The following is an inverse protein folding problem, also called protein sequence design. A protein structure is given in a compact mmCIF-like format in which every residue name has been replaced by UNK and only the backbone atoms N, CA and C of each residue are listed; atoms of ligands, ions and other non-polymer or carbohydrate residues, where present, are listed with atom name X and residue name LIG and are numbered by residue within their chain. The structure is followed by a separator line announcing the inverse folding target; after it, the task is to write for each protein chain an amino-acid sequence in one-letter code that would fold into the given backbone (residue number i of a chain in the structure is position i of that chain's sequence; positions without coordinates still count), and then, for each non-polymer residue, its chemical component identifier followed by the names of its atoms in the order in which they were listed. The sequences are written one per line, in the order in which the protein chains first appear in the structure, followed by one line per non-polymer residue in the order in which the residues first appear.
data_IF_476389247579
#
_entry.id   IF_476389247579
#
_cell.length_a   1.000
_cell.length_b   1.000
_cell.length_c   1.000
_cell.angle_alpha   90.00
_cell.angle_beta   90.00
_cell.angle_gamma   90.00
#
_symmetry.space_group_name_H-M   'P 1'
#
loop_
_entity.id
_entity.type
_entity.pdbx_description
1 polymer ?
#
# COMPACT_ATOMS: atom_id res chain seq x y z
N UNK A 1 -7.95 -55.37 -24.73
CA UNK A 1 -8.57 -54.83 -23.51
C UNK A 1 -7.48 -53.88 -22.92
N UNK A 2 -7.93 -52.27 -22.66
CA UNK A 2 -7.23 -51.29 -22.34
C UNK A 2 -7.44 -51.10 -20.90
N UNK A 3 -6.95 -51.38 -19.87
CA UNK A 3 -7.03 -51.05 -18.36
C UNK A 3 -6.65 -49.68 -18.08
N UNK A 4 -7.73 -48.83 -18.20
CA UNK A 4 -7.86 -47.49 -17.72
C UNK A 4 -7.75 -46.93 -15.84
N UNK A 5 -6.57 -46.79 -15.75
CA UNK A 5 -6.20 -46.19 -14.29
C UNK A 5 -7.14 -44.89 -13.98
N UNK A 6 -8.06 -45.29 -13.30
CA UNK A 6 -9.22 -44.34 -12.03
C UNK A 6 -7.65 -43.57 -11.73
N UNK A 7 -7.48 -42.15 -11.84
CA UNK A 7 -7.20 -41.17 -10.70
C UNK A 7 -7.98 -40.65 -10.47
N UNK A 8 -7.71 -40.52 -9.37
CA UNK A 8 -8.65 -40.02 -7.87
C UNK A 8 -8.09 -38.75 -7.40
N UNK A 9 -9.01 -37.64 -7.37
CA UNK A 9 -8.52 -36.42 -7.64
C UNK A 9 -9.63 -35.81 -6.29
N UNK A 10 -8.86 -36.03 -5.12
CA UNK A 10 -9.41 -35.51 -3.84
C UNK A 10 -9.21 -34.49 -3.63
N UNK A 11 -10.53 -33.45 -4.09
CA UNK A 11 -11.28 -32.34 -3.89
C UNK A 11 -11.35 -32.47 -2.42
N UNK A 12 -10.51 -31.42 -1.28
CA UNK A 12 -10.78 -30.72 -0.21
C UNK A 12 -12.09 -29.90 0.04
N UNK A 13 -13.44 -30.36 0.63
CA UNK A 13 -14.37 -29.63 0.50
C UNK A 13 -13.84 -28.28 1.97
N UNK A 14 -13.84 -27.53 1.73
CA UNK A 14 -13.41 -26.25 2.33
C UNK A 14 -14.99 -26.26 3.48
N UNK A 15 -15.05 -27.03 4.33
CA UNK A 15 -16.08 -26.32 4.75
C UNK A 15 -15.78 -25.41 6.02
N UNK A 16 -16.55 -24.17 6.10
CA UNK A 16 -16.81 -23.14 6.75
C UNK A 16 -17.83 -23.22 7.85
N UNK A 17 -17.65 -23.76 9.17
CA UNK A 17 -18.22 -23.44 9.83
C UNK A 17 -17.72 -23.37 11.57
N UNK A 18 -17.04 -21.83 11.74
CA UNK A 18 -16.92 -21.50 13.23
C UNK A 18 -17.92 -20.14 13.24
N UNK A 19 -18.95 -20.16 13.99
CA UNK A 19 -19.12 -18.73 14.47
C UNK A 19 -18.29 -18.31 16.06
N UNK A 20 -17.23 -17.44 15.46
CA UNK A 20 -16.44 -16.98 16.51
C UNK A 20 -17.23 -15.24 17.15
N UNK A 21 -17.74 -15.08 18.24
CA UNK A 21 -18.06 -14.11 18.31
C UNK A 21 -16.45 -12.70 18.03
N UNK A 22 -16.68 -12.61 16.98
CA UNK A 22 -16.02 -11.17 16.56
C UNK A 22 -15.91 -10.14 17.18
N UNK A 23 -15.60 -9.56 18.45
CA UNK A 23 -15.60 -8.46 19.05
C UNK A 23 -14.70 -7.66 17.44
N UNK A 24 -15.60 -6.74 17.37
CA UNK A 24 -14.97 -5.94 16.07
C UNK A 24 -13.39 -5.10 16.52
N UNK A 25 -12.11 -6.20 16.53
CA UNK A 25 -11.13 -5.59 16.44
C UNK A 25 -10.99 -5.01 15.33
N UNK A 26 -10.40 -3.61 15.15
CA UNK A 26 -9.97 -2.90 14.47
C UNK A 26 -8.49 -3.40 13.79
N UNK A 27 -8.52 -3.65 12.32
CA UNK A 27 -7.00 -4.16 12.04
C UNK A 27 -5.91 -3.01 12.59
N UNK A 28 -4.75 -3.55 12.82
CA UNK A 28 -3.69 -2.95 12.99
C UNK A 28 -3.18 -2.24 11.96
N UNK A 29 -2.73 -0.70 12.58
CA UNK A 29 -1.85 0.19 11.97
C UNK A 29 -0.85 -0.39 11.02
N UNK A 30 -1.17 -0.09 9.43
CA UNK A 30 0.20 0.12 9.19
C UNK A 30 0.98 1.00 9.06
N UNK A 31 2.21 1.06 8.84
CA UNK A 31 3.10 2.69 8.67
C UNK A 31 3.94 2.14 7.24
N UNK A 32 3.79 3.20 6.44
CA UNK A 32 4.46 3.39 4.88
C UNK A 32 5.46 4.73 5.13
N UNK A 33 6.66 4.57 4.91
CA UNK A 33 7.31 5.56 4.92
C UNK A 33 7.31 5.70 3.20
N UNK A 34 6.81 6.58 2.52
CA UNK A 34 6.76 7.42 1.08
C UNK A 34 8.02 7.97 0.59
N UNK A 35 9.16 7.49 0.02
CA UNK A 35 10.22 8.47 -0.56
C UNK A 35 9.42 9.11 -1.74
N UNK A 36 10.00 10.01 -2.01
CA UNK A 36 9.40 11.19 -3.43
C UNK A 36 11.02 11.67 -3.89
N UNK A 37 10.82 11.54 -5.10
CA UNK A 37 12.00 12.91 -5.85
C UNK A 37 11.37 13.42 -7.07
N UNK A 38 11.93 14.81 -7.21
CA UNK A 38 11.44 15.55 -8.37
C UNK A 38 10.43 15.68 -8.03
N UNK A 39 9.65 16.03 -6.48
CA UNK A 39 8.63 16.94 -6.19
C UNK A 39 9.04 18.27 -6.80
N UNK A 40 8.01 18.59 -7.28
CA UNK A 40 7.85 20.16 -8.38
C UNK A 40 6.03 20.92 -7.74
N UNK A 41 5.95 21.58 -7.60
CA UNK A 41 4.40 22.53 -7.10
C UNK A 41 4.56 23.34 -8.60
N UNK A 42 3.42 23.50 -9.40
CA UNK A 42 2.92 24.11 -10.43
C UNK A 42 2.00 24.90 -10.07
N UNK A 43 2.03 26.45 -9.95
CA UNK A 43 1.57 27.28 -9.41
C UNK A 43 0.46 28.20 -10.60
N UNK A 44 -0.66 28.12 -10.33
CA UNK A 44 -1.39 28.78 -11.39
C UNK A 44 -1.63 29.94 -11.40
N UNK A 45 -0.24 30.76 -11.80
CA UNK A 45 -0.20 31.86 -12.38
C UNK A 45 -0.07 32.56 -13.34
N UNK A 46 -0.45 31.91 -14.57
CA UNK A 46 -0.61 32.45 -15.73
C UNK A 46 -2.47 32.22 -16.59
N UNK A 47 -2.87 32.78 -17.14
CA UNK A 47 -4.14 32.87 -17.48
C UNK A 47 -4.12 32.18 -19.00
N UNK A 48 -3.32 32.47 -19.66
CA UNK A 48 -3.31 31.84 -21.29
C UNK A 48 -3.35 30.28 -21.34
N UNK A 49 -4.44 29.67 -22.03
CA UNK A 49 -3.78 28.22 -21.97
C UNK A 49 -3.29 27.68 -22.67
N UNK A 50 -2.61 28.44 -24.14
CA UNK A 50 -1.76 28.36 -24.83
C UNK A 50 -0.53 28.05 -24.06
N UNK A 51 -0.04 28.86 -23.17
CA UNK A 51 1.11 28.62 -22.44
C UNK A 51 1.14 27.45 -21.38
N UNK A 52 0.24 26.59 -21.10
CA UNK A 52 0.29 25.67 -20.10
C UNK A 52 1.46 24.55 -20.29
N UNK A 53 1.97 24.34 -19.63
CA UNK A 53 2.81 23.31 -19.71
C UNK A 53 3.78 22.99 -20.88
N UNK A 54 4.39 23.98 -21.05
CA UNK A 54 5.05 24.64 -22.64
C UNK A 54 5.97 24.69 -22.73
N UNK A 55 6.50 25.30 -21.62
CA UNK A 55 8.11 25.80 -21.21
C UNK A 55 9.14 24.81 -21.18
N UNK A 56 9.74 24.28 -22.14
CA UNK A 56 10.73 23.64 -21.54
C UNK A 56 11.60 23.60 -20.39
N UNK A 57 11.90 24.87 -19.88
CA UNK A 57 13.05 25.58 -19.22
C UNK A 57 12.40 25.19 -17.79
N UNK A 58 13.50 25.43 -16.89
CA UNK A 58 13.19 25.50 -15.79
C UNK A 58 12.10 27.83 -15.21
N UNK A 59 11.05 27.19 -14.81
CA UNK A 59 10.58 28.85 -14.22
C UNK A 59 10.87 29.41 -12.64
N UNK A 60 10.53 30.45 -13.14
CA UNK A 60 10.72 31.53 -11.57
C UNK A 60 9.04 30.87 -10.52
N UNK A 61 9.19 31.26 -9.57
CA UNK A 61 8.20 30.82 -8.75
C UNK A 61 7.62 32.22 -8.91
N UNK A 62 6.53 32.92 -8.92
CA UNK A 62 6.08 33.98 -9.24
C UNK A 62 5.49 34.22 -7.43
N UNK A 63 5.51 33.40 -6.59
CA UNK A 63 5.82 33.76 -4.64
C UNK A 63 3.93 33.62 -4.45
N UNK A 64 3.48 32.70 -5.47
CA UNK A 64 2.33 32.50 -4.92
C UNK A 64 2.23 31.80 -3.52
N UNK A 65 3.38 31.16 -3.43
CA UNK A 65 3.86 30.61 -1.73
C UNK A 65 5.09 31.56 -0.91
N UNK A 66 5.02 32.88 -1.36
CA UNK A 66 5.37 33.88 -0.65
C UNK A 66 4.64 35.33 -0.22
N UNK A 67 3.98 35.31 -0.68
CA UNK A 67 3.28 36.19 -0.82
C UNK A 67 1.77 35.64 -0.84
N UNK A 68 1.34 35.47 0.69
CA UNK A 68 0.46 34.75 0.82
C UNK A 68 -1.52 35.36 0.05
N UNK A 69 -1.54 35.00 -1.77
CA UNK A 69 -3.15 35.40 -1.78
C UNK A 69 -3.81 34.24 -1.88
N UNK A 70 -4.96 34.76 -1.32
CA UNK A 70 -6.17 33.33 -0.88
C UNK A 70 -6.46 33.33 -2.44
N UNK A 71 -7.01 31.91 -3.05
CA UNK A 71 -7.51 31.31 -3.86
C UNK A 71 -6.64 30.83 -4.75
N UNK A 72 -5.31 31.20 -4.28
CA UNK A 72 -4.61 30.75 -5.45
C UNK A 72 -4.25 29.03 -5.58
N UNK A 73 -3.76 28.28 -6.52
CA UNK A 73 -4.03 26.91 -7.08
C UNK A 73 -3.13 26.31 -7.74
N UNK A 74 -2.28 25.51 -7.24
CA UNK A 74 -0.96 24.49 -7.28
C UNK A 74 -1.48 23.40 -7.54
N UNK A 75 -0.57 22.51 -9.08
CA UNK A 75 -0.37 21.11 -8.97
C UNK A 75 0.51 20.26 -8.65
N UNK A 76 0.86 19.31 -7.54
CA UNK A 76 2.42 19.18 -7.17
C UNK A 76 2.70 17.56 -7.97
N UNK A 77 3.63 17.10 -8.78
CA UNK A 77 3.66 16.22 -8.71
C UNK A 77 4.86 15.81 -8.44
N UNK A 78 5.20 14.15 -7.70
CA UNK A 78 6.59 13.51 -7.85
C UNK A 78 6.45 12.37 -8.02
N UNK A 79 7.64 11.72 -8.08
CA UNK A 79 8.51 10.07 -8.94
C UNK A 79 8.68 9.43 -7.28
N UNK A 80 7.14 8.06 -6.64
CA UNK A 80 7.46 7.64 -5.87
C UNK A 80 8.69 6.73 -6.27
N UNK A 81 9.92 6.69 -5.59
CA UNK A 81 11.38 5.76 -5.75
C UNK A 81 11.63 4.77 -4.60
N UNK A 82 11.03 4.91 -3.20
CA UNK A 82 10.41 3.94 -2.54
C UNK A 82 9.59 3.28 -1.40
N UNK A 83 9.66 2.79 -1.12
CA UNK A 83 8.54 2.70 0.32
C UNK A 83 9.00 1.47 1.14
N UNK A 84 9.17 2.08 2.64
CA UNK A 84 9.62 1.56 3.93
C UNK A 84 11.36 1.12 3.44
N UNK A 85 11.43 1.97 2.94
CA UNK A 85 13.27 1.78 2.06
C UNK A 85 13.10 0.54 0.94
N UNK A 86 12.38 0.22 0.92
CA UNK A 86 11.99 -1.14 -0.68
C UNK A 86 12.25 -0.53 -2.01
N UNK A 87 12.57 -0.65 -2.97
CA UNK A 87 12.54 0.19 -4.66
C UNK A 87 11.02 -0.27 -4.77
N UNK A 88 10.69 1.07 -5.15
CA UNK A 88 8.95 1.42 -5.60
C UNK A 88 8.97 2.01 -6.87
N UNK A 89 8.20 2.17 -7.64
CA UNK A 89 7.75 3.40 -8.67
C UNK A 89 6.56 3.92 -8.41
N UNK A 90 6.26 4.86 -8.78
CA UNK A 90 4.61 5.49 -9.08
C UNK A 90 4.47 6.98 -8.87
N UNK A 91 3.78 7.84 -8.77
CA UNK A 91 3.06 9.15 -8.50
C UNK A 91 2.59 9.45 -7.37
N UNK A 92 3.39 10.64 -6.53
CA UNK A 92 2.28 11.12 -5.80
C UNK A 92 1.84 12.48 -6.84
N UNK A 93 0.92 12.66 -7.06
CA UNK A 93 0.05 13.63 -7.25
C UNK A 93 -0.58 14.48 -5.80
N UNK A 94 -0.74 15.93 -5.92
CA UNK A 94 -1.76 16.37 -5.39
C UNK A 94 -1.75 17.87 -5.92
N UNK A 95 -3.19 18.39 -5.35
CA UNK A 95 -3.71 19.55 -5.30
C UNK A 95 -3.76 20.64 -4.21
N UNK A 96 -3.45 21.54 -4.50
CA UNK A 96 -3.41 23.17 -3.08
C UNK A 96 -4.40 24.01 -3.62
N UNK A 97 -5.34 24.29 -2.47
CA UNK A 97 -5.84 25.91 -2.98
C UNK A 97 -5.77 26.18 -1.94
N UNK A 98 -4.90 27.86 -1.66
CA UNK A 98 -4.91 28.69 -0.85
C UNK A 98 -6.03 29.32 -0.35
N UNK A 99 -5.95 29.61 1.05
CA UNK A 99 -6.93 30.01 1.92
C UNK A 99 -7.19 30.90 3.09
N UNK A 100 -5.39 31.09 3.55
CA UNK A 100 -4.82 31.30 4.56
C UNK A 100 -5.58 32.13 5.66
N UNK A 101 -5.95 31.13 6.09
CA UNK A 101 -7.14 31.54 7.03
C UNK A 101 -6.48 31.91 8.44
N UNK A 102 -6.32 32.72 9.47
CA UNK A 102 -5.65 33.13 10.34
C UNK A 102 -6.76 34.13 11.56
N UNK A 103 -6.76 33.71 13.10
CA UNK A 103 -7.28 34.39 13.56
C UNK A 103 -7.15 35.86 14.07
N UNK A 104 -6.01 36.37 13.36
CA UNK A 104 -5.53 37.96 13.00
C UNK A 104 -5.15 38.22 11.87
N UNK A 105 -5.95 38.02 10.81
CA UNK A 105 -5.74 38.26 9.18
C UNK A 105 -5.51 39.77 9.48
N UNK A 106 -4.25 39.88 8.34
CA UNK A 106 -4.28 40.96 7.23
C UNK A 106 -5.01 40.92 6.24
N UNK A 107 -5.21 42.23 5.50
CA UNK A 107 -5.65 42.10 4.18
C UNK A 107 -5.14 41.42 3.07
N UNK A 108 -5.94 40.48 2.67
CA UNK A 108 -5.41 39.60 1.52
C UNK A 108 -6.16 37.83 2.43
N UNK A 109 -6.02 38.08 3.41
CA UNK A 109 -6.25 36.81 4.41
C UNK A 109 -7.27 36.77 4.86
N UNK A 110 -7.68 35.25 4.91
CA UNK A 110 -9.15 35.20 5.46
C UNK A 110 -9.05 34.98 7.05
N UNK A 111 -10.68 35.37 7.69
CA UNK A 111 -10.69 35.24 9.24
C UNK A 111 -10.98 33.51 9.60
N UNK A 112 -10.44 33.14 10.55
CA UNK A 112 -10.70 32.24 11.07
C UNK A 112 -9.90 31.92 12.49
N UNK A 113 -10.97 31.15 13.18
CA UNK A 113 -10.90 30.62 14.91
C UNK A 113 -9.18 29.95 14.62
N UNK A 114 -8.66 29.33 13.82
CA UNK A 114 -7.48 28.53 13.54
C UNK A 114 -6.67 29.00 12.42
N UNK A 115 -5.49 28.70 12.45
CA UNK A 115 -4.24 28.79 11.65
C UNK A 115 -4.26 28.05 10.53
N UNK A 116 -4.78 28.18 9.54
CA UNK A 116 -4.74 27.27 8.04
C UNK A 116 -4.10 28.02 6.51
N UNK A 117 -3.07 27.31 6.22
CA UNK A 117 -2.84 27.89 4.87
C UNK A 117 -3.54 27.57 3.74
N UNK A 118 -3.73 26.18 3.28
CA UNK A 118 -4.32 25.50 2.11
C UNK A 118 -5.38 24.64 2.33
N UNK A 119 -6.12 24.79 1.54
CA UNK A 119 -6.72 22.74 1.46
C UNK A 119 -5.77 22.05 0.30
N UNK A 120 -5.66 20.56 0.74
CA UNK A 120 -4.54 19.68 -0.02
C UNK A 120 -5.74 18.25 -0.19
N UNK A 121 -5.27 18.22 -1.50
CA UNK A 121 -6.06 16.47 -1.79
C UNK A 121 -4.74 16.09 -2.56
N UNK A 122 -4.73 14.60 -2.29
CA UNK A 122 -3.07 14.16 -2.70
C UNK A 122 -3.95 12.80 -3.01
N UNK A 123 -2.92 11.89 -4.04
CA UNK A 123 -2.89 10.49 -4.23
C UNK A 123 -1.35 10.11 -4.14
N UNK A 124 -1.22 8.72 -3.68
CA UNK A 124 -0.06 8.13 -3.67
C UNK A 124 -0.74 6.67 -4.65
N UNK A 125 -0.47 7.14 -6.12
CA UNK A 125 -0.19 5.15 -7.11
C UNK A 125 1.20 4.98 -6.73
N UNK A 126 0.71 3.93 -5.94
CA UNK A 126 2.21 3.02 -6.00
C UNK A 126 2.18 1.67 -6.97
N UNK A 127 3.29 1.80 -7.69
CA UNK A 127 3.84 0.79 -8.59
C UNK A 127 5.04 -0.36 -7.88
N UNK A 128 5.24 -1.61 -8.57
CA UNK A 128 6.13 -2.38 -8.46
C UNK A 128 7.18 -1.73 -9.23
N UNK A 129 8.61 -2.41 -9.32
CA UNK A 129 10.00 -1.82 -9.75
C UNK A 129 9.56 -1.51 -11.35
N UNK A 130 8.89 -3.02 -11.68
CA UNK A 130 8.52 -3.38 -12.96
C UNK A 130 7.29 -3.07 -13.58
N UNK A 131 6.99 -1.66 -12.77
CA UNK A 131 5.43 -0.93 -12.97
C UNK A 131 4.35 -1.54 -13.27
N UNK A 132 4.35 -2.67 -12.48
CA UNK A 132 2.69 -3.50 -12.32
C UNK A 132 2.14 -2.60 -10.94
N UNK A 133 1.15 -1.99 -11.09
CA UNK A 133 0.48 -1.50 -9.76
C UNK A 133 0.44 -1.80 -9.12
N UNK A 134 0.31 -1.94 -7.35
CA UNK A 134 -0.44 -2.05 -6.15
C UNK A 134 -1.67 -1.48 -5.94
N UNK A 135 -1.66 -0.26 -5.93
CA UNK A 135 -2.88 0.31 -5.65
C UNK A 135 -2.89 1.82 -5.29
N UNK A 136 -3.29 2.62 -5.12
CA UNK A 136 -3.50 3.69 -4.74
C UNK A 136 -3.83 4.23 -3.31
N UNK A 137 -3.29 4.90 -2.58
CA UNK A 137 -4.01 5.62 -1.57
C UNK A 137 -4.52 7.25 -2.08
N UNK A 138 -5.58 7.73 -1.27
CA UNK A 138 -6.06 9.11 -1.75
C UNK A 138 -6.34 10.03 -0.15
N UNK A 139 -5.95 11.08 -0.12
CA UNK A 139 -6.23 11.51 1.14
C UNK A 139 -6.44 13.08 0.88
N UNK A 140 -6.89 13.77 1.93
CA UNK A 140 -7.12 15.12 2.28
C UNK A 140 -7.00 15.99 3.45
N UNK A 141 -6.97 17.20 3.72
CA UNK A 141 -7.24 17.74 4.55
C UNK A 141 -6.68 19.18 4.27
N UNK A 142 -6.17 20.14 5.73
CA UNK A 142 -5.70 21.44 5.76
C UNK A 142 -4.39 21.25 6.16
N UNK A 143 -3.35 21.93 5.62
CA UNK A 143 -2.13 22.22 6.12
C UNK A 143 -1.30 23.72 6.48
N UNK A 144 -0.86 23.43 7.02
CA UNK A 144 0.25 25.09 8.01
C UNK A 144 -0.66 25.37 9.23
N UNK A 145 -1.18 24.45 9.93
CA UNK A 145 -1.48 24.63 11.54
C UNK A 145 -1.13 23.13 12.30
N UNK A 146 -1.77 23.18 13.47
CA UNK A 146 -1.58 22.05 14.23
C UNK A 146 -2.01 20.61 13.92
N UNK A 147 -1.41 19.69 14.11
CA UNK A 147 -1.57 18.14 13.66
C UNK A 147 -3.15 17.64 14.66
N UNK A 148 -4.01 16.76 14.27
CA UNK A 148 -4.92 16.38 14.48
C UNK A 148 -4.66 15.57 16.04
N UNK A 149 -5.75 15.65 17.42
CA UNK A 149 -5.67 14.96 17.86
C UNK A 149 -5.03 13.64 17.65
N UNK A 150 -4.48 13.19 18.95
CA UNK A 150 -3.74 11.78 19.44
C UNK A 150 -3.08 11.18 18.24
N UNK A 151 -2.52 12.66 17.03
CA UNK A 151 -1.06 12.25 16.38
C UNK A 151 0.15 12.69 17.11
N UNK A 152 0.90 11.75 17.25
CA UNK A 152 2.15 11.88 18.07
C UNK A 152 3.15 12.46 17.15
N UNK A 153 2.58 13.90 16.13
CA UNK A 153 3.44 14.46 15.28
C UNK A 153 3.63 16.00 15.66
N UNK A 154 5.11 16.28 14.92
CA UNK A 154 4.90 17.78 14.44
C UNK A 154 4.69 18.16 13.29
N UNK A 155 4.21 17.26 12.66
CA UNK A 155 3.60 17.43 11.40
C UNK A 155 2.54 19.15 11.36
N UNK A 156 2.66 20.02 10.39
CA UNK A 156 1.87 20.97 10.21
C UNK A 156 0.73 21.33 9.55
N UNK A 157 -0.03 19.73 9.59
CA UNK A 157 -1.08 19.49 8.51
C UNK A 157 -2.23 18.72 9.49
N UNK A 158 -3.51 18.96 8.84
CA UNK A 158 -4.48 17.24 9.59
C UNK A 158 -4.79 16.41 8.38
N UNK A 159 -3.74 15.82 7.46
CA UNK A 159 -4.28 14.97 6.85
C UNK A 159 -4.91 13.79 6.89
N UNK A 160 -5.91 13.31 6.41
CA UNK A 160 -6.63 11.91 6.38
C UNK A 160 -6.53 11.59 5.26
N UNK A 161 -6.60 9.53 5.42
CA UNK A 161 -6.81 9.09 4.06
C UNK A 161 -8.34 9.02 4.24
N UNK A 162 -8.89 8.99 2.99
CA UNK A 162 -9.87 8.83 2.88
C UNK A 162 -10.92 7.73 2.09
N UNK A 163 -9.16 7.14 1.06
CA UNK A 163 -9.60 5.96 0.66
C UNK A 163 -8.38 5.39 0.14
N UNK A 164 -8.60 4.32 -0.57
CA UNK A 164 -7.44 3.90 -1.34
C UNK A 164 -8.16 3.12 -2.47
N UNK A 165 -7.60 1.98 -2.90
CA UNK A 165 -7.64 1.42 -4.02
C UNK A 165 -6.85 0.57 -4.87
N UNK A 166 -6.99 -1.33 -5.37
CA UNK A 166 -5.78 -1.96 -5.06
C UNK A 166 -5.84 -2.96 -4.01
N UNK A 167 -4.15 -3.12 -3.67
CA UNK A 167 -4.00 -3.72 -2.24
C UNK A 167 -4.49 -2.66 -1.15
N UNK A 168 -5.04 -1.53 -1.37
CA UNK A 168 -5.32 -0.79 -0.41
C UNK A 168 -6.88 -0.49 -0.11
N UNK A 169 -7.79 -1.04 -0.94
CA UNK A 169 -9.13 -1.00 -0.94
C UNK A 169 -9.86 -0.68 0.26
N UNK A 170 -10.69 0.07 0.27
CA UNK A 170 -11.36 0.75 1.59
C UNK A 170 -9.94 0.86 3.33
N UNK A 171 -9.69 1.27 2.63
CA UNK A 171 -7.71 2.01 3.95
C UNK A 171 -8.38 3.06 4.29
N UNK A 172 -8.04 3.34 5.46
CA UNK A 172 -8.45 4.91 6.15
C UNK A 172 -7.64 4.97 7.68
N UNK A 173 -7.06 6.13 8.02
CA UNK A 173 -6.14 6.62 8.40
C UNK A 173 -5.65 7.90 8.66
N UNK A 174 -4.14 7.97 8.32
CA UNK A 174 -3.74 9.83 8.86
C UNK A 174 -2.02 9.32 7.94
N UNK A 175 -1.84 10.72 7.41
CA UNK A 175 -0.50 11.00 6.44
C UNK A 175 -0.09 12.43 7.35
N UNK A 176 1.41 11.89 7.87
CA UNK A 176 2.31 12.78 7.79
C UNK A 176 3.29 13.27 6.70
N UNK A 177 3.78 14.83 6.73
CA UNK A 177 4.73 14.91 6.18
C UNK A 177 6.56 15.13 6.66
N UNK A 178 7.05 14.69 6.07
CA UNK A 178 8.66 15.37 7.02
C UNK A 178 9.28 16.60 7.04
N UNK A 179 8.32 17.75 6.85
CA UNK A 179 8.45 18.88 6.35
C UNK A 179 9.24 19.77 4.62
N UNK A 180 9.40 19.01 3.96
CA UNK A 180 10.14 19.76 2.83
C UNK A 180 8.84 20.09 1.89
N UNK A 181 9.36 21.22 1.04
CA UNK A 181 8.64 22.02 0.14
C UNK A 181 9.08 21.18 -0.89
N UNK A 182 8.24 21.02 -1.92
CA UNK A 182 8.61 20.88 -3.49
C UNK A 182 9.05 21.95 -3.65
N UNK A 183 10.26 21.86 -5.02
CA UNK A 183 10.45 23.27 -6.18
C UNK A 183 9.27 23.87 -6.60
N UNK A 184 9.02 24.90 -6.40
CA UNK A 184 8.07 26.06 -6.84
C UNK A 184 8.57 26.47 -8.67
N UNK A 185 7.07 26.51 -9.59
CA UNK A 185 7.26 26.43 -10.69
C UNK A 185 6.02 26.89 -11.41
N UNK A 186 5.86 27.84 -12.66
CA UNK A 186 5.07 28.66 -13.18
C UNK A 186 4.56 27.18 -13.74
N UNK A 187 3.11 27.07 -13.92
CA UNK A 187 2.17 26.64 -15.14
C UNK A 187 2.49 26.19 -16.04
N UNK A 188 3.47 27.38 -16.30
CA UNK A 188 4.08 27.28 -17.84
C UNK A 188 4.89 26.28 -17.92
N UNK A 189 5.44 25.95 -17.08
CA UNK A 189 6.89 24.93 -17.33
C UNK A 189 6.26 23.67 -17.56
N UNK A 190 6.87 22.50 -18.55
CA UNK A 190 6.68 21.68 -19.12
C UNK A 190 6.65 20.63 -17.84
N UNK A 191 5.73 20.13 -17.33
CA UNK A 191 6.35 19.03 -16.53
C UNK A 191 6.55 17.53 -16.69
N UNK A 192 6.89 17.47 -18.73
CA UNK A 192 7.21 16.38 -18.50
C UNK A 192 9.11 16.15 -18.70
N UNK A 193 9.55 17.74 -18.56
CA UNK A 193 10.96 18.11 -18.48
C UNK A 193 11.30 18.08 -16.50
N UNK A 194 10.57 17.71 -15.77
CA UNK A 194 9.87 17.83 -14.18
C UNK A 194 11.73 17.04 -13.58
N UNK A 195 11.95 15.78 -14.46
CA UNK A 195 13.32 15.26 -14.05
C UNK A 195 14.66 15.34 -14.04
N UNK A 196 14.52 16.30 -15.72
CA UNK A 196 15.88 17.30 -15.96
C UNK A 196 16.00 18.34 -15.34
N UNK A 197 14.75 19.48 -15.33
CA UNK A 197 14.60 20.73 -14.59
C UNK A 197 14.96 20.58 -12.88
N UNK A 198 14.86 19.16 -12.93
CA UNK A 198 14.76 18.70 -11.26
C UNK A 198 14.02 19.29 -10.55
N UNK A 199 13.45 18.49 -8.85
CA UNK A 199 12.79 18.91 -8.08
C UNK A 199 13.10 18.87 -6.63
N UNK A 200 12.67 18.78 -5.39
CA UNK A 200 12.85 18.27 -4.17
C UNK A 200 12.72 16.89 -4.00
N UNK A 201 13.39 16.18 -3.04
CA UNK A 201 13.24 14.83 -2.40
C UNK A 201 12.07 15.28 -1.28
N UNK A 202 11.12 14.59 -1.12
CA UNK A 202 10.60 14.65 0.23
C UNK A 202 10.31 13.15 0.78
N UNK A 203 9.31 13.41 1.89
CA UNK A 203 8.99 11.89 2.22
C UNK A 203 7.90 12.35 2.82
N UNK A 204 6.80 11.23 2.82
CA UNK A 204 5.53 10.75 3.97
C UNK A 204 5.59 9.78 4.51
N UNK A 205 5.07 10.10 5.86
CA UNK A 205 4.81 9.02 6.57
C UNK A 205 3.35 8.94 6.40
N UNK A 206 2.38 7.59 5.96
CA UNK A 206 1.14 7.09 5.62
C UNK A 206 1.01 5.72 6.18
N UNK A 207 0.08 6.41 7.39
CA UNK A 207 -0.41 5.44 8.46
C UNK A 207 -1.92 4.56 7.99
N UNK A 208 -1.73 4.05 7.90
CA UNK A 208 -2.94 3.05 7.18
C UNK A 208 -3.53 1.49 7.67
N UNK A 209 -4.75 2.23 8.21
CA UNK A 209 -5.54 1.08 8.72
C UNK A 209 -6.06 0.46 7.69
N UNK A 210 -5.96 -0.60 7.33
CA UNK A 210 -6.62 -1.61 5.73
C UNK A 210 -7.84 -1.90 6.66
N UNK A 211 -8.84 -2.48 5.08
CA UNK A 211 -10.13 -2.82 5.78
C UNK A 211 -9.86 -4.20 5.81
N UNK A 212 -8.72 -4.70 5.15
CA UNK A 212 -8.65 -6.52 6.07
C UNK A 212 -6.76 -6.26 6.04
N UNK A 213 -6.39 -7.51 6.65
CA UNK A 213 -5.20 -8.23 6.86
C UNK A 213 -5.30 -9.52 5.81
N UNK A 214 -3.87 -9.74 5.61
CA UNK A 214 -3.88 -11.02 4.90
C UNK A 214 -4.33 -12.20 6.44
N UNK A 215 -4.39 -13.18 5.93
CA UNK A 215 -4.96 -14.17 7.24
C UNK A 215 -4.62 -15.48 6.57
N UNK A 216 -3.72 -16.39 7.16
CA UNK A 216 -3.57 -18.33 7.17
C UNK A 216 -4.59 -18.46 7.41
N UNK A 217 -4.98 -18.99 7.18
CA UNK A 217 -6.33 -20.08 7.22
C UNK A 217 -6.28 -20.95 8.25
N UNK A 218 -6.92 -21.18 9.31
CA UNK A 218 -6.46 -21.97 10.56
C UNK A 218 -8.15 -22.83 10.11
N UNK A 219 -7.72 -24.31 10.15
CA UNK A 219 -8.71 -25.89 10.78
C UNK A 219 -8.82 -26.02 12.13
N UNK A 220 -9.88 -27.00 12.26
CA UNK A 220 -9.83 -27.40 13.09
C UNK A 220 -7.96 -28.17 14.03
N UNK A 221 -7.62 -28.83 12.78
CA UNK A 221 -6.19 -29.53 13.35
C UNK A 221 -5.07 -28.53 13.28
N UNK A 222 -5.43 -27.10 13.02
CA UNK A 222 -3.98 -26.16 12.58
C UNK A 222 -4.44 -25.71 11.69
N UNK A 223 -3.36 -24.82 11.68
CA UNK A 223 -2.64 -23.83 10.62
C UNK A 223 -3.11 -24.51 9.32
N UNK A 224 -3.51 -24.17 8.25
CA UNK A 224 -3.47 -24.70 6.38
C UNK A 224 -2.52 -24.34 5.69
N UNK A 225 -1.64 -24.83 6.87
CA UNK A 225 0.34 -25.16 5.56
C UNK A 225 0.21 -26.89 5.86
N UNK A 226 0.74 -26.79 4.56
CA UNK A 226 0.86 -28.51 3.84
C UNK A 226 2.20 -28.84 3.66
N UNK A 227 2.38 -30.07 3.51
CA UNK A 227 3.43 -30.53 2.67
C UNK A 227 3.33 -29.73 1.15
N UNK A 228 4.19 -29.36 0.37
CA UNK A 228 3.82 -29.09 -0.94
C UNK A 228 3.34 -30.29 -2.12
N UNK A 229 4.57 -31.40 -1.46
CA UNK A 229 4.49 -32.62 -2.07
C UNK A 229 3.37 -33.46 -2.01
N UNK A 230 2.45 -33.79 -1.21
CA UNK A 230 1.35 -34.26 -0.99
C UNK A 230 0.00 -33.53 0.04
N UNK A 231 0.16 -32.63 -0.03
CA UNK A 231 -0.85 -31.54 0.67
C UNK A 231 -1.28 -32.16 2.15
N UNK A 232 -0.39 -33.20 2.64
CA UNK A 232 -0.98 -33.27 4.13
C UNK A 232 -0.41 -32.18 4.75
N UNK A 233 -1.76 -32.15 6.18
CA UNK A 233 -1.07 -30.85 6.80
C UNK A 233 0.17 -30.78 7.69
N UNK A 234 1.17 -29.90 7.78
CA UNK A 234 1.97 -29.88 8.94
C UNK A 234 1.35 -29.55 9.97
N UNK A 235 1.59 -30.71 11.09
CA UNK A 235 1.02 -30.72 12.54
C UNK A 235 2.13 -31.61 13.16
N UNK A 236 1.94 -32.20 14.36
CA UNK A 236 2.96 -32.63 15.75
C UNK A 236 3.22 -33.90 15.28
N UNK A 237 2.54 -34.59 14.22
CA UNK A 237 2.73 -35.79 13.73
C UNK A 237 3.27 -35.82 12.10
N UNK A 238 3.05 -34.77 11.59
CA UNK A 238 4.01 -34.82 10.40
C UNK A 238 4.73 -33.10 10.53
N UNK A 239 5.42 -32.86 11.44
CA UNK A 239 6.15 -31.83 11.12
C UNK A 239 6.88 -31.22 9.78
N UNK A 240 7.46 -30.10 9.40
CA UNK A 240 7.97 -29.50 8.56
C UNK A 240 9.63 -30.12 8.56
N UNK A 241 10.21 -30.25 7.41
CA UNK A 241 11.48 -30.02 7.20
C UNK A 241 12.13 -28.52 7.01
N UNK A 242 13.28 -28.52 8.10
CA UNK A 242 13.73 -27.26 6.93
C UNK A 242 14.45 -27.24 5.55
N UNK A 243 14.33 -26.63 5.03
CA UNK A 243 14.54 -26.26 3.73
C UNK A 243 13.10 -27.00 2.48
N UNK A 244 12.10 -27.41 3.06
CA UNK A 244 11.02 -28.18 2.20
C UNK A 244 10.41 -27.23 1.67
N UNK A 245 9.19 -27.23 0.53
CA UNK A 245 8.72 -26.49 0.34
C UNK A 245 7.08 -26.72 0.83
N UNK A 246 6.68 -25.39 1.47
CA UNK A 246 5.58 -25.94 2.41
C UNK A 246 3.95 -24.84 0.99
N UNK A 247 3.01 -25.46 1.55
CA UNK A 247 1.76 -24.66 0.69
C UNK A 247 1.39 -24.08 1.62
N UNK A 248 0.52 -22.67 1.54
CA UNK A 248 -0.20 -21.61 2.92
C UNK A 248 -1.10 -21.63 2.07
N UNK A 249 -2.42 -21.42 2.71
CA UNK A 249 -3.17 -21.28 2.19
C UNK A 249 -3.90 -19.70 3.11
N UNK A 250 -4.27 -19.07 2.27
CA UNK A 250 -4.62 -17.81 3.06
C UNK A 250 -5.83 -16.78 2.32
N UNK A 251 -6.27 -15.54 3.18
CA UNK A 251 -7.41 -14.44 2.91
C UNK A 251 -6.64 -13.09 2.42
N UNK A 252 -7.33 -12.08 1.95
CA UNK A 252 -7.11 -11.30 2.17
C UNK A 252 -5.67 -10.81 1.69
N UNK A 253 -5.30 -11.52 0.12
CA UNK A 253 -4.32 -11.07 -0.69
C UNK A 253 -4.53 -9.66 -1.49
N UNK A 254 -5.64 -9.27 -1.73
CA UNK A 254 -6.07 -8.74 -2.61
C UNK A 254 -6.23 -8.89 -4.03
N UNK A 255 -5.86 -8.02 -5.18
CA UNK A 255 -6.51 -8.33 -6.56
C UNK A 255 -5.26 -9.43 -6.92
N UNK A 256 -5.94 -10.18 -7.76
CA UNK A 256 -5.24 -10.84 -8.81
C UNK A 256 -4.79 -9.94 -10.16
N UNK A 257 -3.87 -10.85 -10.71
CA UNK A 257 -3.75 -9.93 -12.28
C UNK A 257 -4.17 -9.99 -12.80
N UNK A 258 -5.10 -9.67 -13.70
CA UNK A 258 -5.89 -9.91 -14.91
C UNK A 258 -7.82 -10.49 -14.36
N UNK A 259 -8.03 -10.63 -13.40
CA UNK A 259 -9.06 -10.79 -12.41
C UNK A 259 -9.75 -9.69 -11.90
N UNK A 260 -11.07 -9.40 -12.06
CA UNK A 260 -11.90 -8.77 -12.17
C UNK A 260 -12.06 -8.64 -10.75
N UNK A 261 -12.10 -7.49 -9.71
CA UNK A 261 -12.26 -7.60 -8.09
C UNK A 261 -14.02 -8.29 -8.10
N UNK A 262 -13.89 -9.09 -6.66
CA UNK A 262 -15.62 -10.08 -6.92
C UNK A 262 -15.55 -10.81 -7.54
N UNK A 263 -15.03 -11.02 -8.89
CA UNK A 263 -15.23 -12.61 -9.24
C UNK A 263 -14.39 -14.03 -8.70
N UNK A 264 -14.95 -14.92 -9.49
CA UNK A 264 -14.27 -16.35 -9.13
C UNK A 264 -13.11 -16.32 -9.68
N UNK A 265 -11.89 -16.72 -8.93
CA UNK A 265 -10.29 -16.76 -9.40
C UNK A 265 -10.40 -18.10 -10.19
N UNK A 266 -9.45 -18.03 -11.32
CA UNK A 266 -9.45 -19.17 -12.48
C UNK A 266 -8.89 -20.18 -12.39
N UNK A 267 -9.29 -21.10 -12.77
CA UNK A 267 -8.58 -22.72 -12.69
C UNK A 267 -6.97 -22.81 -13.56
N UNK A 268 -7.77 -22.20 -14.73
CA UNK A 268 -6.53 -22.90 -15.96
C UNK A 268 -6.10 -21.15 -16.95
N UNK A 269 -5.15 -20.87 -16.36
CA UNK A 269 -3.92 -20.80 -15.35
C UNK A 269 -4.54 -20.08 -13.88
N UNK A 270 -4.21 -20.46 -12.98
CA UNK A 270 -4.52 -20.20 -11.69
C UNK A 270 -3.57 -18.63 -12.04
N UNK A 271 -4.29 -17.68 -11.52
CA UNK A 271 -3.99 -16.27 -11.54
C UNK A 271 -2.84 -16.02 -10.16
N UNK A 272 -2.26 -14.83 -10.96
CA UNK A 272 -1.33 -14.34 -9.28
C UNK A 272 -1.49 -13.59 -8.62
N UNK A 273 -0.92 -13.28 -7.78
CA UNK A 273 -1.28 -12.28 -6.89
C UNK A 273 -0.89 -11.15 -7.15
N UNK A 274 -1.27 -10.19 -7.65
CA UNK A 274 -1.25 -9.09 -8.17
C UNK A 274 0.29 -8.11 -7.37
N UNK A 275 -0.15 -7.86 -6.17
CA UNK A 275 1.15 -7.01 -5.19
C UNK A 275 2.03 -7.98 -4.54
N UNK A 276 3.04 -7.52 -4.42
CA UNK A 276 4.44 -8.39 -3.44
C UNK A 276 3.95 -8.81 -2.18
N UNK A 277 4.05 -10.49 -2.56
CA UNK A 277 3.37 -10.95 -0.73
C UNK A 277 4.94 -11.79 -0.67
N UNK A 278 5.29 -11.74 0.91
CA UNK A 278 6.09 -12.07 1.77
C UNK A 278 5.65 -13.37 2.84
N UNK A 279 6.53 -14.05 3.04
CA UNK A 279 6.29 -14.89 3.97
C UNK A 279 7.45 -14.94 5.33
N UNK A 280 7.13 -14.45 6.07
CA UNK A 280 7.69 -14.35 7.33
C UNK A 280 8.52 -15.82 8.27
N UNK A 281 9.10 -16.21 8.79
CA UNK A 281 9.57 -17.71 9.58
C UNK A 281 10.44 -17.34 10.56
N UNK A 282 9.96 -17.09 11.70
CA UNK A 282 10.20 -16.43 12.93
C UNK A 282 10.69 -14.91 12.79
N UNK A 283 10.58 -14.19 11.75
CA UNK A 283 10.47 -12.87 11.57
C UNK A 283 11.59 -12.24 10.58
N UNK A 284 12.20 -13.78 9.97
CA UNK A 284 13.29 -13.44 9.16
C UNK A 284 12.10 -13.71 7.44
N UNK A 285 12.34 -13.03 6.17
CA UNK A 285 12.19 -13.15 5.21
C UNK A 285 12.38 -15.06 4.73
N UNK A 286 11.29 -15.77 3.86
CA UNK A 286 11.36 -16.89 3.35
C UNK A 286 11.77 -16.62 2.02
N UNK A 287 11.75 -17.58 1.45
CA UNK A 287 11.52 -17.69 -0.50
C UNK A 287 10.19 -17.65 -0.71
N UNK A 288 9.48 -17.41 -1.67
CA UNK A 288 8.07 -17.18 -2.06
C UNK A 288 8.47 -17.39 -3.44
N UNK A 289 7.88 -18.83 -3.61
CA UNK A 289 7.84 -19.53 -4.79
C UNK A 289 6.79 -19.33 -5.67
N UNK A 290 6.09 -18.93 -5.07
CA UNK A 290 4.49 -18.56 -5.98
C UNK A 290 3.11 -18.10 -5.06
N UNK A 291 2.10 -16.96 -5.80
CA UNK A 291 1.41 -16.78 -4.91
C UNK A 291 0.28 -16.51 -6.15
N UNK A 292 -0.89 -17.63 -5.58
CA UNK A 292 -1.97 -17.61 -6.80
C UNK A 292 -3.35 -17.35 -6.00
N UNK A 293 -4.24 -17.16 -6.90
CA UNK A 293 -5.49 -17.14 -6.39
C UNK A 293 -6.04 -18.94 -6.22
N UNK A 294 -6.95 -19.20 -5.33
CA UNK A 294 -7.06 -20.68 -5.28
C UNK A 294 -8.36 -20.71 -5.79
N UNK A 295 -8.48 -21.47 -7.24
CA UNK A 295 -9.73 -21.84 -8.04
C UNK A 295 -11.25 -21.68 -7.77
N UNK A 296 -11.86 -21.20 -8.32
CA UNK A 296 -13.02 -21.05 -7.76
C UNK A 296 -13.76 -20.30 -6.52
N UNK A 297 -12.98 -19.51 -5.56
CA UNK A 297 -12.88 -18.73 -4.59
C UNK A 297 -12.90 -17.53 -4.79
N UNK A 298 -13.47 -16.71 -4.18
CA UNK A 298 -13.31 -14.96 -4.25
C UNK A 298 -12.41 -14.21 -3.79
N UNK A 299 -11.12 -14.69 -2.59
CA UNK A 299 -10.75 -14.60 -1.47
C UNK A 299 -9.62 -15.81 -0.89
N UNK A 300 -9.72 -16.47 -1.37
CA UNK A 300 -8.73 -17.74 -1.19
C UNK A 300 -7.11 -17.38 -2.40
N UNK A 301 -6.55 -18.20 -1.51
CA UNK A 301 -5.00 -17.92 -1.99
C UNK A 301 -3.78 -19.18 -1.98
N UNK A 302 -3.25 -19.62 -2.49
CA UNK A 302 -2.28 -20.54 -2.25
C UNK A 302 -1.08 -19.72 -2.41
N UNK A 303 -0.34 -19.80 -1.27
CA UNK A 303 0.87 -19.51 -1.52
C UNK A 303 2.40 -20.71 -1.22
N UNK A 304 2.46 -20.45 -2.40
CA UNK A 304 4.12 -21.83 -2.37
C UNK A 304 5.38 -20.90 -1.25
N UNK A 305 5.81 -21.41 -0.26
CA UNK A 305 7.39 -21.44 0.62
C UNK A 305 7.89 -22.24 0.38
N UNK A 306 9.52 -21.62 0.66
CA UNK A 306 10.17 -22.93 1.01
C UNK A 306 10.57 -21.95 2.72
N UNK A 307 10.80 -23.51 3.52
CA UNK A 307 10.94 -23.01 4.78
C UNK A 307 12.43 -22.95 5.17
N UNK A 308 13.16 -21.87 5.23
CA UNK A 308 14.64 -21.49 5.92
C UNK A 308 15.14 -22.61 5.86
N UNK A 309 16.59 -23.42 5.84
CA UNK A 309 17.27 -24.50 5.57
C UNK A 309 18.18 -24.23 7.18
N UNK A 310 17.99 -23.05 7.65
CA UNK A 310 18.86 -22.71 8.89
C UNK A 310 17.70 -22.84 10.07
N UNK A 311 15.99 -23.14 9.98
CA UNK A 311 15.12 -23.50 11.42
C UNK A 311 15.09 -23.88 11.79
N UNK A 312 14.93 -23.77 13.22
CA UNK A 312 15.68 -24.61 13.91
C UNK A 312 14.40 -25.83 14.48
N UNK A 313 14.33 -27.24 14.92
CA UNK A 313 13.32 -27.84 15.42
C UNK A 313 12.92 -27.83 16.68
N UNK A 314 11.27 -27.90 16.55
CA UNK A 314 10.06 -27.41 17.84
C UNK A 314 9.61 -26.06 16.96
N UNK A 315 8.70 -25.40 17.91
CA UNK A 315 7.93 -24.33 16.91
C UNK A 315 8.37 -23.21 15.67
N UNK A 316 8.11 -22.94 14.92
CA UNK A 316 8.52 -21.67 14.52
C UNK A 316 7.13 -21.21 14.15
N UNK A 317 7.14 -19.85 13.98
CA UNK A 317 5.95 -18.68 13.52
C UNK A 317 6.23 -18.33 12.04
N UNK A 318 5.12 -18.47 11.36
CA UNK A 318 4.73 -18.19 10.17
C UNK A 318 3.89 -16.77 10.24
N UNK A 319 4.09 -15.84 9.31
CA UNK A 319 3.67 -14.99 9.34
C UNK A 319 3.86 -14.77 7.52
N UNK A 320 2.19 -14.06 7.37
CA UNK A 320 2.36 -13.52 5.69
C UNK A 320 2.34 -11.85 5.66
N UNK A 321 2.49 -11.27 4.96
CA UNK A 321 2.37 -9.76 4.41
C UNK A 321 2.24 -9.46 2.89
N UNK A 322 1.34 -8.69 2.76
CA UNK A 322 1.55 -8.17 1.06
C UNK A 322 0.99 -6.69 1.06
N UNK A 323 1.82 -6.14 -0.02
CA UNK A 323 2.19 -4.94 0.03
C UNK A 323 2.08 -4.26 1.60
N UNK A 324 3.16 -5.06 2.20
CA UNK A 324 3.76 -4.30 3.46
C UNK A 324 2.77 -4.55 4.77
N UNK A 325 1.24 -5.09 4.32
CA UNK A 325 0.27 -5.10 5.69
C UNK A 325 0.46 -6.59 5.73
N UNK A 326 0.85 -6.49 7.33
CA UNK A 326 1.30 -7.91 7.71
C UNK A 326 -0.10 -8.31 8.37
N UNK A 327 -0.20 -9.83 7.88
CA UNK A 327 -1.15 -10.54 8.91
C UNK A 327 -0.76 -11.32 10.51
N UNK A 328 -1.56 -11.95 11.14
CA UNK A 328 -1.50 -12.36 12.23
C UNK A 328 -0.49 -13.57 12.26
N UNK A 329 0.68 -13.66 12.79
CA UNK A 329 1.51 -15.18 12.79
C UNK A 329 0.53 -15.91 13.74
N UNK A 330 1.03 -17.09 12.81
CA UNK A 330 0.74 -18.91 13.24
C UNK A 330 1.91 -19.63 13.44
N UNK A 331 1.74 -20.40 14.24
CA UNK A 331 2.63 -21.33 14.91
C UNK A 331 2.95 -23.32 13.98
N UNK A 332 3.47 -23.39 13.13
CA UNK A 332 3.61 -24.48 12.82
C UNK A 332 4.99 -25.28 13.99
N UNK A 333 4.85 -26.90 13.71
CA UNK A 333 6.01 -27.61 14.47
C UNK A 333 7.25 -27.76 12.84
N UNK A 334 8.23 -27.88 13.30
CA UNK A 334 9.71 -28.19 12.65
C UNK A 334 10.43 -29.27 13.04
N UNK A 335 10.66 -30.44 12.38
CA UNK A 335 12.24 -31.26 12.64
C UNK A 335 13.12 -31.18 11.93
#
# INVERSE_FOLDING_TARGET
MIHRANVVITVIPLAVAACHLALAQQPPTTTLTVDLTNQVEYQGDIYDPVKFARNPNVTPSLGIGTGILNFGVATILADIVAVNGQPAKGLYAARDRWIAAYPAPVPGQAIADVRRGRIREFTFEILQPDGTAIGSVMGMGLAEGGPPPGQPSTEKANWAIAGGTGAFLGARGQVEGTGASGRAASMAEDPGNRRLNGGSPNRYIVHIIPMSVPQIVTTPNGPAITHSSDFSLVNASKPAAAGEILSLFATGLGPLRGVATGQPFPANPPAAVNSPVQVLVNGNLAEVLGAVGYPGSMDGYQVNFRLPSDTAKGSATIQISVAWITGTPVSITVQ
#
